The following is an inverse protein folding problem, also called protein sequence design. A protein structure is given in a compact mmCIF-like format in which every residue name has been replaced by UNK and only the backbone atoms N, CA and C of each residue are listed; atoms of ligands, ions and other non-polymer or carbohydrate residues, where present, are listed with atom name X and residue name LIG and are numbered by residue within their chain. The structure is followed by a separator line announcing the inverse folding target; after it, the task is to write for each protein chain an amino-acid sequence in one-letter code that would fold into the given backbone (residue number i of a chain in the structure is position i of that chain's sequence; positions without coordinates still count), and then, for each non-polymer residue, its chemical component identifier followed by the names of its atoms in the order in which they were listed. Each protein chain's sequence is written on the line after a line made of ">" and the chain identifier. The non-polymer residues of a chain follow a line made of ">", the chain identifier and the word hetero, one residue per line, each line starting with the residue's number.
data_IF_787518543495
#
_entry.id   IF_787518543495
#
_cell.length_a   1.000
_cell.length_b   1.000
_cell.length_c   1.000
_cell.angle_alpha   90.00
_cell.angle_beta   90.00
_cell.angle_gamma   90.00
#
_symmetry.space_group_name_H-M   'P 1'
#
loop_
_entity.id
_entity.type
_entity.pdbx_description
1 polymer ?
#
# COMPACT_ATOMS: atom_id res chain seq x y z
N UNK A 1 -10.08 3.19 15.62
CA UNK A 1 -8.74 2.76 14.90
C UNK A 1 -8.86 1.57 13.71
N UNK A 2 -9.81 0.52 14.04
CA UNK A 2 -9.31 -0.71 12.97
C UNK A 2 -9.73 -0.85 11.63
N UNK A 3 -10.91 0.10 11.68
CA UNK A 3 -11.32 -0.07 10.22
C UNK A 3 -10.45 0.32 8.99
N UNK A 4 -9.73 1.39 8.74
CA UNK A 4 -8.50 1.46 7.75
C UNK A 4 -7.82 0.14 7.97
N UNK A 5 -7.11 -0.33 8.83
CA UNK A 5 -6.39 -1.67 9.62
C UNK A 5 -6.79 -2.78 8.79
N UNK A 6 -8.13 -2.86 8.69
CA UNK A 6 -8.89 -3.98 8.37
C UNK A 6 -9.20 -4.19 6.67
N UNK A 7 -9.18 -3.20 6.39
CA UNK A 7 -9.27 -3.24 4.76
C UNK A 7 -7.99 -3.49 4.42
N UNK A 8 -7.02 -2.96 5.01
CA UNK A 8 -5.85 -2.84 4.34
C UNK A 8 -5.16 -4.55 4.87
N UNK A 9 -5.70 -5.32 5.66
CA UNK A 9 -5.72 -6.83 5.59
C UNK A 9 -6.50 -7.67 4.26
N UNK A 10 -7.32 -7.21 3.92
CA UNK A 10 -7.94 -7.95 3.07
C UNK A 10 -7.44 -7.11 1.86
N UNK A 11 -6.75 -6.06 1.78
CA UNK A 11 -5.77 -6.31 0.33
C UNK A 11 -5.18 -7.20 0.19
N UNK A 12 -4.51 -6.97 1.78
CA UNK A 12 -3.09 -8.56 1.41
C UNK A 12 -3.75 -9.78 1.43
N UNK A 13 -4.96 -9.96 1.86
CA UNK A 13 -5.41 -11.29 2.22
C UNK A 13 -6.09 -11.88 0.53
N UNK A 14 -6.27 -10.40 -0.28
CA UNK A 14 -6.39 -11.16 -1.73
C UNK A 14 -5.34 -10.90 -2.19
N UNK A 15 -4.17 -10.47 -1.95
CA UNK A 15 -2.87 -10.47 -2.61
C UNK A 15 -2.17 -11.62 -2.50
N UNK A 16 -2.50 -12.11 -1.91
CA UNK A 16 -1.93 -13.49 -0.99
C UNK A 16 -0.53 -13.99 -0.84
N UNK A 17 0.40 -13.15 -0.26
CA UNK A 17 1.35 -13.23 -0.51
C UNK A 17 2.22 -13.75 0.73
N UNK A 18 2.89 -14.88 -0.17
CA UNK A 18 3.62 -16.10 0.11
C UNK A 18 5.45 -16.12 0.84
N UNK A 19 5.68 -17.28 1.74
CA UNK A 19 6.64 -17.15 1.62
C UNK A 19 7.91 -17.39 0.91
N UNK A 20 8.77 -16.32 0.65
CA UNK A 20 10.04 -16.14 -0.26
C UNK A 20 9.28 -14.66 -1.38
N UNK A 21 8.22 -14.60 -1.46
CA UNK A 21 7.67 -13.68 -2.52
C UNK A 21 8.59 -11.78 -2.52
N UNK A 22 8.59 -11.19 -3.82
CA UNK A 22 8.75 -10.19 -3.60
C UNK A 22 7.10 -9.14 -3.90
N UNK A 23 7.42 -8.38 -2.91
CA UNK A 23 5.99 -7.47 -3.00
C UNK A 23 6.39 -5.83 -3.36
N UNK A 24 5.63 -5.48 -4.24
CA UNK A 24 5.64 -3.74 -4.07
C UNK A 24 4.29 -3.42 -4.06
N UNK A 25 4.38 -2.43 -2.74
CA UNK A 25 3.41 -1.53 -2.63
C UNK A 25 3.47 -0.18 -3.44
N UNK A 26 2.56 0.68 -4.08
CA UNK A 26 2.27 1.38 -4.93
C UNK A 26 1.57 2.45 -3.99
N UNK A 27 2.03 3.52 -3.46
CA UNK A 27 1.11 4.42 -2.76
C UNK A 27 1.50 4.03 -0.86
N UNK A 28 2.30 5.13 -0.30
CA UNK A 28 2.83 4.86 1.17
C UNK A 28 1.60 5.75 2.09
N UNK A 29 0.82 6.35 1.44
CA UNK A 29 -0.81 6.38 2.76
C UNK A 29 -0.35 5.46 3.53
N UNK A 30 -1.65 5.50 4.53
CA UNK A 30 -1.86 4.86 6.02
C UNK A 30 -2.12 3.04 5.47
N UNK A 31 -2.92 3.24 4.47
CA UNK A 31 -2.88 1.72 3.97
C UNK A 31 -2.06 1.01 3.63
N UNK A 32 -1.37 2.01 2.96
CA UNK A 32 0.42 1.11 2.28
C UNK A 32 1.48 1.08 2.86
N UNK A 33 1.11 1.64 3.86
CA UNK A 33 2.02 1.35 5.08
C UNK A 33 1.99 0.23 5.82
N UNK A 34 0.53 -0.04 6.20
CA UNK A 34 0.00 -0.83 6.56
C UNK A 34 0.41 -2.37 5.79
N UNK A 35 0.15 -2.29 4.88
CA UNK A 35 0.08 -3.42 3.81
C UNK A 35 1.80 -3.48 3.56
N UNK A 36 2.62 -3.24 3.78
CA UNK A 36 3.82 -2.76 4.42
C UNK A 36 4.78 -4.18 5.14
N UNK A 37 4.05 -3.41 6.33
CA UNK A 37 3.91 -4.34 7.20
C UNK A 37 3.71 -5.56 7.58
N UNK A 38 2.43 -5.84 7.18
CA UNK A 38 1.73 -7.12 6.90
C UNK A 38 1.64 -8.23 5.79
N UNK A 39 2.51 -7.47 4.88
CA UNK A 39 3.30 -7.75 3.82
C UNK A 39 4.73 -9.12 4.51
N UNK A 40 5.45 -8.12 5.03
CA UNK A 40 6.93 -8.83 6.13
C UNK A 40 6.11 -9.72 6.79
N UNK A 41 5.13 -9.82 7.92
CA UNK A 41 4.41 -10.38 8.72
C UNK A 41 4.07 -11.65 7.64
N UNK A 42 3.65 -11.93 6.49
CA UNK A 42 3.27 -12.68 6.36
C UNK A 42 4.46 -13.80 4.98
N UNK A 43 5.78 -13.14 5.47
CA UNK A 43 6.51 -14.23 4.50
C UNK A 43 7.30 -13.24 3.23
N UNK A 44 7.04 -11.71 2.84
CA UNK A 44 7.56 -11.86 2.25
C UNK A 44 9.41 -11.67 2.27
N UNK A 45 9.66 -12.05 1.30
CA UNK A 45 11.87 -11.81 1.39
C UNK A 45 11.91 -10.47 0.94
N UNK A 46 11.23 -9.89 0.45
CA UNK A 46 11.09 -8.49 -0.38
C UNK A 46 10.11 -7.70 -0.18
N UNK A 47 9.48 -6.54 0.89
CA UNK A 47 8.90 -5.63 0.82
C UNK A 47 9.33 -4.07 0.42
N UNK A 48 8.90 -3.66 -0.35
CA UNK A 48 9.39 -2.38 -1.35
C UNK A 48 7.89 -1.67 -1.36
N UNK A 49 8.22 -0.25 -0.85
CA UNK A 49 7.41 0.95 -1.10
C UNK A 49 7.75 2.09 -2.27
N UNK A 50 6.37 2.42 -2.93
CA UNK A 50 6.72 3.14 -4.09
C UNK A 50 6.06 4.78 -3.92
N UNK A 51 6.34 5.99 -4.08
CA UNK A 51 5.20 7.17 -4.09
C UNK A 51 5.73 8.00 -5.00
N UNK A 52 4.50 8.66 -5.53
CA UNK A 52 5.24 10.17 -6.16
C UNK A 52 5.27 11.39 -5.65
N UNK A 53 5.52 11.23 -4.53
CA UNK A 53 5.61 12.35 -3.50
C UNK A 53 6.39 11.88 -2.33
N UNK A 54 7.26 12.74 -2.35
CA UNK A 54 8.89 12.19 -1.71
C UNK A 54 8.04 12.33 -0.09
N UNK A 55 8.13 13.64 0.25
CA UNK A 55 7.68 13.75 1.82
C UNK A 55 6.38 12.79 2.14
N UNK A 56 5.47 12.37 1.71
CA UNK A 56 5.18 11.11 2.04
C UNK A 56 5.46 9.92 2.12
N UNK A 57 6.10 9.56 1.42
CA UNK A 57 7.07 8.49 0.97
C UNK A 57 8.30 8.56 2.61
N UNK A 58 8.81 9.85 2.74
CA UNK A 58 9.65 9.94 4.41
C UNK A 58 8.91 9.72 5.03
N UNK A 59 7.88 10.36 5.53
CA UNK A 59 6.86 10.18 6.88
C UNK A 59 6.44 8.82 7.27
N UNK A 60 6.24 8.04 5.74
CA UNK A 60 5.69 6.69 5.79
C UNK A 60 7.34 5.81 6.40
N UNK A 61 8.63 5.78 5.82
CA UNK A 61 9.50 5.31 6.27
C UNK A 61 10.13 5.52 7.54
N UNK A 62 9.55 6.68 7.82
CA UNK A 62 9.96 7.02 9.52
C UNK A 62 8.89 6.21 10.77
N UNK A 63 7.66 5.45 10.01
CA UNK A 63 7.11 4.91 10.55
C UNK A 63 6.88 3.71 10.41
N UNK A 64 7.25 2.96 9.22
CA UNK A 64 7.11 1.22 9.10
C UNK A 64 8.54 1.21 8.29
N UNK A 65 9.45 2.13 8.51
CA UNK A 65 10.40 1.69 7.77
C UNK A 65 11.63 0.54 8.06
N UNK A 66 11.20 0.05 9.52
CA UNK A 66 11.45 -1.20 9.55
C UNK A 66 11.02 -2.58 8.81
N UNK A 67 10.20 -2.40 8.30
CA UNK A 67 9.43 -3.21 7.40
C UNK A 67 9.75 -3.35 5.76
N UNK A 68 10.27 -2.23 5.31
CA UNK A 68 10.51 -2.26 4.12
C UNK A 68 11.76 -1.70 3.91
N UNK A 69 12.31 -2.95 2.92
CA UNK A 69 14.18 -3.56 2.39
C UNK A 69 14.58 -2.30 1.64
N UNK A 70 13.59 -1.59 0.77
CA UNK A 70 13.63 -0.63 -0.40
C UNK A 70 12.45 0.27 -0.87
N UNK A 71 12.49 1.55 -1.56
CA UNK A 71 11.99 2.75 -1.20
C UNK A 71 12.52 3.53 -2.52
N UNK A 72 11.13 4.08 -3.35
CA UNK A 72 11.55 5.14 -4.48
C UNK A 72 10.49 5.97 -4.76
N UNK A 73 10.65 7.13 -5.16
CA UNK A 73 9.93 8.03 -5.79
C UNK A 73 9.35 7.57 -7.49
N UNK A 74 8.11 7.75 -7.43
CA UNK A 74 7.83 7.09 -8.87
C UNK A 74 8.31 7.88 -10.04
N UNK A 75 8.86 8.03 -10.45
CA UNK A 75 9.42 8.90 -11.62
C UNK A 75 8.42 8.89 -13.25
N UNK A 76 8.70 9.32 -14.12
CA UNK A 76 7.70 9.50 -15.47
C UNK A 76 7.58 8.11 -15.79
N UNK A 77 7.77 7.28 -15.32
CA UNK A 77 7.43 5.52 -15.77
C UNK A 77 6.51 4.93 -14.57
N UNK A 78 6.52 5.99 -13.77
CA UNK A 78 5.44 5.45 -12.25
C UNK A 78 6.78 4.24 -11.78
N UNK A 79 7.69 4.36 -12.08
CA UNK A 79 8.51 3.42 -10.82
C UNK A 79 9.02 1.98 -11.18
N UNK A 80 8.41 2.01 -12.51
CA UNK A 80 8.51 0.31 -13.34
C UNK A 80 10.08 0.05 -13.65
N UNK A 81 10.92 1.25 -14.02
CA UNK A 81 12.44 0.59 -14.29
C UNK A 81 13.06 0.38 -12.69
N UNK A 82 12.78 1.50 -11.77
CA UNK A 82 12.58 0.96 -10.17
C UNK A 82 12.77 -0.47 -9.54
N UNK A 83 11.17 -0.88 -10.00
CA UNK A 83 10.80 -1.86 -9.64
C UNK A 83 12.14 -3.69 -10.49
N UNK A 84 11.87 -3.13 -11.77
CA UNK A 84 12.62 -4.16 -12.46
C UNK A 84 14.26 -4.09 -11.59
N UNK A 85 14.77 -3.15 -11.43
CA UNK A 85 16.20 -3.55 -11.15
C UNK A 85 16.06 -3.37 -9.81
N UNK A 86 15.24 -3.49 -8.64
CA UNK A 86 15.45 -4.31 -7.31
C UNK A 86 15.01 -5.40 -7.67
N UNK A 87 14.38 -5.87 -8.38
CA UNK A 87 14.16 -7.11 -8.73
C UNK A 87 15.04 -8.24 -10.10
N UNK A 88 16.06 -7.80 -10.47
CA UNK A 88 16.89 -8.20 -11.06
C UNK A 88 16.18 -8.57 -12.76
N UNK A 89 15.55 -7.68 -12.93
CA UNK A 89 14.26 -7.54 -14.55
C UNK A 89 13.54 -8.57 -14.17
N UNK A 90 13.17 -9.42 -13.22
CA UNK A 90 12.20 -10.26 -13.05
C UNK A 90 10.89 -9.56 -12.84
N UNK A 91 10.74 -8.75 -12.11
CA UNK A 91 9.52 -8.15 -11.42
C UNK A 91 9.20 -8.76 -10.10
N UNK A 92 8.33 -8.04 -9.49
CA UNK A 92 7.81 -8.43 -8.26
C UNK A 92 6.41 -9.58 -8.32
N UNK A 93 6.67 -10.45 -7.83
CA UNK A 93 5.97 -11.85 -7.82
C UNK A 93 4.02 -11.34 -7.14
N UNK A 94 3.98 -9.64 -6.05
CA UNK A 94 3.00 -9.40 -5.40
C UNK A 94 3.08 -8.23 -6.02
N UNK A 95 1.92 -7.52 -6.12
CA UNK A 95 2.30 -5.80 -6.75
C UNK A 95 0.62 -5.61 -6.07
N UNK A 96 0.46 -3.94 -5.26
CA UNK A 96 -0.57 -4.01 -4.68
C UNK A 96 -0.89 -2.50 -4.36
N UNK A 97 -1.58 -1.86 -4.89
CA UNK A 97 -2.27 -0.64 -6.02
C UNK A 97 -2.87 -0.01 -4.71
N UNK A 98 -2.13 0.83 -3.40
CA UNK A 98 -2.89 1.58 -2.33
C UNK A 98 -2.89 3.17 -3.01
N UNK A 99 -3.16 3.52 -4.24
CA UNK A 99 -3.38 5.02 -4.34
C UNK A 99 -4.23 4.82 -5.94
N UNK A 100 -5.46 5.44 -5.59
CA UNK A 100 -6.09 6.25 -6.90
C UNK A 100 -5.83 7.05 -8.18
N UNK A 101 -5.14 6.08 -9.19
CA UNK A 101 -4.51 6.65 -10.18
C UNK A 101 -4.50 5.26 -11.46
N UNK A 102 -4.54 5.27 -12.29
CA UNK A 102 -4.99 4.83 -13.18
C UNK A 102 -3.84 4.14 -14.06
N UNK A 103 -2.33 5.09 -13.84
CA UNK A 103 -0.60 5.11 -14.47
C UNK A 103 -0.39 4.59 -13.43
N UNK A 104 -0.75 4.38 -11.93
CA UNK A 104 -0.01 3.20 -10.72
C UNK A 104 -0.60 1.88 -11.34
N UNK A 105 -1.71 1.95 -11.25
CA UNK A 105 -2.86 0.60 -12.11
C UNK A 105 -1.69 -0.25 -13.26
N UNK A 106 -1.92 0.60 -14.16
CA UNK A 106 -0.95 0.12 -15.11
C UNK A 106 0.79 -0.17 -15.21
N UNK A 107 1.40 0.59 -14.54
CA UNK A 107 2.65 0.49 -14.20
C UNK A 107 2.30 -0.74 -13.14
N UNK A 108 1.53 -0.93 -12.09
CA UNK A 108 1.80 -2.49 -11.54
C UNK A 108 2.03 -3.98 -12.43
N UNK A 109 0.71 -3.51 -13.11
CA UNK A 109 1.10 -4.52 -14.79
C UNK A 109 2.48 -4.75 -15.25
N UNK A 110 2.64 -3.39 -15.80
CA UNK A 110 4.33 -3.61 -16.16
C UNK A 110 5.56 -3.84 -15.62
N UNK A 111 5.13 -3.81 -14.43
CA UNK A 111 6.35 -3.77 -13.58
C UNK A 111 6.26 -5.61 -13.19
N UNK A 112 4.89 -6.28 -12.79
CA UNK A 112 4.72 -7.24 -12.33
C UNK A 112 5.44 -8.52 -13.13
N UNK A 113 6.11 -9.64 -12.13
CA UNK A 113 6.45 -10.62 -12.75
C UNK A 113 5.67 -11.97 -13.61
N UNK A 114 5.92 -12.36 -14.47
CA UNK A 114 5.27 -13.75 -14.89
C UNK A 114 4.62 -14.22 -13.54
N UNK A 115 2.92 -14.67 -13.85
CA UNK A 115 2.23 -15.61 -12.78
C UNK A 115 1.52 -14.46 -11.23
N UNK A 116 2.29 -13.66 -11.26
CA UNK A 116 2.10 -12.18 -10.34
C UNK A 116 0.72 -12.12 -10.14
N UNK A 117 0.63 -11.59 -8.76
CA UNK A 117 -0.74 -11.12 -8.36
C UNK A 117 -0.58 -9.76 -8.22
N UNK A 118 -1.55 -9.23 -8.90
CA UNK A 118 -1.67 -7.69 -8.86
C UNK A 118 -3.40 -7.00 -7.93
N UNK A 119 -3.10 -6.40 -6.80
CA UNK A 119 -4.64 -6.11 -6.25
C UNK A 119 -4.61 -4.77 -6.47
N UNK A 120 -5.88 -3.92 -6.80
CA UNK A 120 -6.05 -2.40 -7.23
C UNK A 120 -6.69 -2.76 -5.85
N UNK A 121 -6.55 -1.97 -4.74
CA UNK A 121 -7.09 -1.95 -3.27
C UNK A 121 -8.05 -0.82 -3.44
N UNK A 122 -6.76 0.49 -4.05
CA UNK A 122 -7.95 2.05 -3.98
C UNK A 122 -8.35 2.37 -5.65
N UNK A 123 -9.46 2.35 -5.03
CA UNK A 123 -10.82 2.74 -5.97
C UNK A 123 -10.52 3.96 -7.13
N UNK A 124 -10.93 3.83 -8.33
CA UNK A 124 -10.84 5.11 -9.13
C UNK A 124 -11.67 6.03 -8.96
N UNK A 125 -11.30 7.49 -9.03
CA UNK A 125 -12.30 8.36 -8.82
C UNK A 125 -13.63 8.25 -9.43
N UNK A 126 -14.73 8.06 -8.92
CA UNK A 126 -16.14 8.12 -9.71
C UNK A 126 -16.41 8.34 -10.77
N UNK A 127 -15.79 10.00 -11.26
CA UNK A 127 -16.08 10.62 -12.63
C UNK A 127 -15.05 10.16 -13.95
N UNK A 128 -13.75 9.71 -13.15
CA UNK A 128 -13.14 8.59 -14.17
C UNK A 128 -12.70 7.15 -13.75
N UNK A 129 -14.03 6.21 -13.82
CA UNK A 129 -13.51 5.07 -13.29
C UNK A 129 -12.79 4.32 -14.44
N UNK A 130 -12.41 4.59 -15.76
CA UNK A 130 -12.27 3.71 -16.73
C UNK A 130 -10.42 4.07 -17.14
N UNK A 131 -9.69 2.77 -16.34
CA UNK A 131 -8.19 2.28 -16.91
C UNK A 131 -7.81 1.53 -17.94
N UNK A 132 -7.69 1.75 -19.14
CA UNK A 132 -6.65 1.26 -20.08
C UNK A 132 -5.37 0.68 -19.46
N UNK A 133 -5.79 -1.11 -19.80
CA UNK A 133 -5.12 -2.08 -19.30
C UNK A 133 -4.19 -2.78 -20.55
N UNK A 134 -3.22 -2.91 -20.73
CA UNK A 134 -2.38 -3.93 -21.95
C UNK A 134 -3.01 -4.79 -21.64
N UNK A 135 -3.65 -5.74 -22.18
CA UNK A 135 -4.16 -7.63 -22.20
C UNK A 135 -3.16 -8.28 -22.33
N UNK A 136 -2.19 -7.72 -23.53
CA UNK A 136 -1.02 -8.64 -24.11
C UNK A 136 -0.38 -9.24 -22.21
N UNK A 137 0.00 -7.94 -21.68
CA UNK A 137 0.76 -7.98 -20.38
C UNK A 137 0.10 -9.40 -19.52
N UNK A 138 -1.73 -9.17 -19.51
CA UNK A 138 -2.68 -10.14 -18.60
C UNK A 138 -1.97 -11.35 -19.12
N UNK A 139 -2.34 -11.70 -20.52
CA UNK A 139 -2.17 -12.97 -21.14
C UNK A 139 -0.56 -13.68 -21.04
N UNK A 140 0.18 -12.49 -21.49
CA UNK A 140 1.75 -13.39 -21.96
C UNK A 140 2.25 -13.25 -20.73
N UNK A 141 2.34 -13.10 -19.20
CA UNK A 141 2.78 -12.89 -18.31
C UNK A 141 1.34 -13.72 -17.23
N UNK A 142 0.23 -14.16 -17.53
CA UNK A 142 -0.44 -15.20 -17.06
C UNK A 142 -0.90 -14.15 -15.47
N UNK A 143 -1.25 -13.03 -15.72
CA UNK A 143 -1.27 -12.25 -14.44
C UNK A 143 -2.97 -12.55 -13.71
N UNK A 144 -2.67 -12.46 -12.46
CA UNK A 144 -3.87 -12.62 -11.96
C UNK A 144 -4.40 -11.28 -11.00
N UNK A 145 -5.72 -10.05 -11.65
CA UNK A 145 -5.54 -8.99 -11.55
C UNK A 145 -6.96 -9.06 -10.54
N UNK A 146 -6.92 -8.43 -9.60
CA UNK A 146 -8.17 -8.71 -8.54
C UNK A 146 -8.30 -6.76 -7.86
N UNK A 147 -9.80 -6.38 -7.30
CA UNK A 147 -9.89 -5.79 -6.66
C UNK A 147 -10.43 -6.80 -4.87
N UNK A 148 -9.99 -5.13 -4.57
CA UNK A 148 -10.30 -5.27 -3.17
C UNK A 148 -10.98 -4.30 -2.14
N UNK A 149 -12.14 -4.45 -1.47
CA UNK A 149 -12.75 -3.52 -0.99
C UNK A 149 -13.62 -3.82 0.29
N UNK A 150 -13.61 -2.92 1.33
CA UNK A 150 -13.65 -3.22 2.84
C UNK A 150 -13.41 -3.97 3.83
N UNK A 151 -13.82 -4.37 4.53
CA UNK A 151 -13.81 -5.91 5.50
C UNK A 151 -14.73 -6.43 6.27
N UNK A 152 -14.24 -8.02 6.42
CA UNK A 152 -15.22 -8.70 7.09
C UNK A 152 -14.77 -8.70 8.65
N UNK A 153 -15.94 -8.86 9.12
CA UNK A 153 -15.83 -9.09 10.69
C UNK A 153 -15.06 -9.54 11.38
N UNK A 154 -14.28 -10.91 10.48
CA UNK A 154 -13.52 -11.82 11.07
C UNK A 154 -12.11 -10.87 10.89
N UNK A 155 -12.02 -10.19 9.88
CA UNK A 155 -10.86 -9.14 9.60
C UNK A 155 -10.62 -8.11 10.66
N UNK A 156 -11.67 -7.61 11.05
CA UNK A 156 -11.73 -6.65 12.16
C UNK A 156 -11.32 -7.35 13.37
N UNK A 157 -11.73 -8.68 13.76
CA UNK A 157 -11.10 -9.31 14.99
C UNK A 157 -9.46 -9.21 15.28
N UNK A 158 -9.02 -10.00 13.96
CA UNK A 158 -7.88 -9.89 13.58
C UNK A 158 -7.13 -8.79 13.54
N UNK A 159 -7.41 -7.79 13.15
CA UNK A 159 -6.64 -6.34 12.96
C UNK A 159 -6.63 -5.83 14.43
N UNK A 160 -7.92 -5.86 15.78
CA UNK A 160 -7.58 -5.63 16.78
C UNK A 160 -6.77 -6.13 17.46
N UNK A 161 -6.80 -7.63 17.43
CA UNK A 161 -5.52 -8.54 18.31
C UNK A 161 -4.28 -8.12 17.81
N UNK A 162 -4.16 -7.79 16.33
CA UNK A 162 -3.00 -7.93 15.62
C UNK A 162 -2.29 -6.09 16.07
N UNK A 163 -2.97 -5.49 16.33
CA UNK A 163 -3.19 -4.01 16.92
C UNK A 163 -2.42 -3.51 18.74
N UNK A 164 -3.30 -4.62 19.29
CA UNK A 164 -2.85 -5.04 20.81
C UNK A 164 -1.72 -5.44 21.07
N UNK A 165 -0.99 -6.38 19.81
CA UNK A 165 0.38 -7.14 20.03
C UNK A 165 1.61 -5.91 19.66
N UNK A 166 0.80 -5.41 18.68
CA UNK A 166 2.21 -4.36 18.00
C UNK A 166 1.73 -2.99 18.17
N UNK A 167 1.22 -3.21 19.26
CA UNK A 167 1.11 -1.64 20.21
C UNK A 167 1.97 -0.44 19.68
N UNK A 168 3.28 -0.91 20.34
CA UNK A 168 4.58 -0.20 20.48
C UNK A 168 4.80 -0.09 19.44
N UNK A 169 5.46 -0.75 18.15
CA UNK A 169 5.87 -0.64 17.07
C UNK A 169 5.36 0.16 16.22
N UNK A 170 3.90 0.29 16.45
CA UNK A 170 2.81 0.86 15.79
C UNK A 170 2.59 2.06 16.16
N UNK A 171 3.02 2.26 16.84
CA UNK A 171 2.35 3.66 17.78
C UNK A 171 2.99 5.10 16.79
N UNK A 172 4.17 5.17 16.05
CA UNK A 172 4.71 5.69 14.84
C UNK A 172 3.41 6.23 13.79
N UNK A 173 2.24 5.08 13.51
CA UNK A 173 1.66 5.16 12.68
C UNK A 173 0.50 6.18 12.73
N UNK A 174 0.21 6.73 13.84
CA UNK A 174 -0.55 8.08 14.33
C UNK A 174 0.37 9.63 14.58
N UNK A 175 0.62 9.95 13.90
CA UNK A 175 1.39 10.97 13.32
C UNK A 175 0.87 12.50 14.06
N UNK A 176 -0.26 12.43 14.15
CA UNK A 176 -1.07 13.59 14.74
C UNK A 176 -1.96 13.42 15.61
N UNK A 177 -2.40 14.01 16.45
CA UNK A 177 -3.38 14.02 17.65
C UNK A 177 -3.85 15.29 17.81
N UNK A 178 -5.63 15.28 17.62
CA UNK A 178 -5.83 16.69 17.19
C UNK A 178 -6.99 16.62 18.31
N UNK A 179 -7.36 17.39 19.48
CA UNK A 179 -8.66 18.09 19.97
C UNK A 179 -9.93 17.80 19.34
N UNK A 180 -11.22 17.90 19.25
CA UNK A 180 -12.31 18.26 18.58
C UNK A 180 -12.68 19.67 18.00
N UNK A 181 -12.13 20.39 18.95
CA UNK A 181 -11.95 21.83 18.85
C UNK A 181 -10.97 22.58 17.20
N UNK A 182 -10.33 21.92 17.08
CA UNK A 182 -8.95 22.15 16.61
C UNK A 182 -9.06 21.10 15.08
N UNK A 183 -10.22 20.57 14.50
CA UNK A 183 -11.22 19.58 13.32
C UNK A 183 -10.04 20.69 12.56
N UNK A 184 -9.89 22.34 12.05
CA UNK A 184 -9.27 22.30 10.58
C UNK A 184 -8.22 22.37 10.71
N UNK A 185 -7.23 21.62 11.40
CA UNK A 185 -6.03 21.88 11.71
C UNK A 185 -5.84 20.31 11.06
N UNK A 186 -6.44 19.47 12.18
CA UNK A 186 -6.74 17.90 11.53
C UNK A 186 -6.44 18.19 10.05
N UNK A 187 -7.40 18.45 9.51
CA UNK A 187 -7.80 18.71 7.69
C UNK A 187 -6.91 19.19 7.14
N UNK A 188 -6.51 20.44 7.67
CA UNK A 188 -5.24 21.27 7.06
C UNK A 188 -3.68 20.05 6.78
N UNK A 189 -3.59 19.14 7.93
CA UNK A 189 -2.74 18.29 8.06
C UNK A 189 -2.87 17.35 7.37
N UNK A 190 -3.82 16.35 6.75
CA UNK A 190 -4.53 15.56 5.74
C UNK A 190 -3.99 15.71 4.74
N UNK A 191 -4.69 17.38 4.40
CA UNK A 191 -4.41 17.81 2.97
C UNK A 191 -3.18 18.27 2.32
N UNK A 192 -2.06 18.64 3.46
CA UNK A 192 -0.63 18.81 3.41
C UNK A 192 0.14 17.80 3.29
N UNK A 193 -0.41 16.33 3.61
CA UNK A 193 0.63 15.33 3.27
C UNK A 193 1.36 15.09 4.61
N UNK A 194 1.26 16.01 5.50
CA UNK A 194 2.94 15.65 6.52
C UNK A 194 2.38 14.91 7.66
N UNK A 195 1.42 14.51 7.85
CA UNK A 195 0.55 13.54 8.20
C UNK A 195 0.82 12.29 7.95
N UNK A 196 0.56 11.18 8.76
CA UNK A 196 0.19 9.69 8.06
C UNK A 196 -1.21 9.45 8.42
N UNK A 197 -0.93 9.18 10.02
CA UNK A 197 -2.88 8.93 10.41
C UNK A 197 -2.86 10.08 11.08
N UNK A 198 -4.04 11.02 11.17
CA UNK A 198 -4.38 11.93 12.41
C UNK A 198 -5.57 11.46 12.56
N UNK A 199 -5.55 11.67 13.91
CA UNK A 199 -6.80 10.99 15.30
C UNK A 199 -7.49 12.69 15.74
N UNK A 200 -8.70 12.34 15.81
CA UNK A 200 -9.29 13.22 16.77
C UNK A 200 -9.56 13.13 18.07
N UNK A 201 -8.93 13.02 18.93
CA UNK A 201 -9.15 12.93 20.68
C UNK A 201 -10.26 13.75 21.38
N UNK A 202 -10.77 13.15 22.32
CA UNK A 202 -11.88 13.88 23.51
C UNK A 202 -10.90 14.27 24.68
#
# INVERSE_FOLDING_TARGET
>A
MADPFACALNGIEMLDVRLGDTVVIIGSGPIGCWQAVMARDRGASKVFLTDVNRQRLDVALRAVGSFVDDSWVAGDDNGVAAAMERTEGRGPERVIVAAPSKQAQQAALEMAAKRARVVYFAGLPKHDPVAALDMNQLHYKELAILGAYGATHRQYRITMDYLERRRDELASVVTHRFPLDRIDEAFNTIRSGSGLKVVIVQ
#
